data_IF_214962240164
#
_entry.id   IF_214962240164
#
_cell.length_a   1.000
_cell.length_b   1.000
_cell.length_c   1.000
_cell.angle_alpha   90.00
_cell.angle_beta   90.00
_cell.angle_gamma   90.00
#
_symmetry.space_group_name_H-M   'P 1'
#
loop_
_entity.id
_entity.type
_entity.pdbx_description
1 polymer ?
#
# COMPACT_ATOMS: atom_id res chain seq x y z
N UNK A 1 -20.22 -6.22 -11.24
CA UNK A 1 -19.95 -5.02 -9.70
C UNK A 1 -19.85 -3.81 -10.57
N UNK A 2 -20.58 -2.73 -9.43
CA UNK A 2 -20.34 -1.13 -9.84
C UNK A 2 -19.06 -0.96 -8.89
N UNK A 3 -18.05 -0.11 -9.43
CA UNK A 3 -17.12 0.46 -8.42
C UNK A 3 -16.96 2.22 -8.73
N UNK A 4 -16.94 3.01 -7.81
CA UNK A 4 -16.57 4.34 -7.88
C UNK A 4 -15.36 4.75 -7.35
N UNK A 5 -14.53 5.59 -8.00
CA UNK A 5 -13.46 5.81 -8.50
C UNK A 5 -13.35 7.08 -7.55
N UNK A 6 -12.76 6.94 -6.43
CA UNK A 6 -12.24 7.88 -5.78
C UNK A 6 -10.52 8.71 -5.77
N UNK A 7 -10.50 9.64 -6.43
CA UNK A 7 -9.25 10.29 -6.70
C UNK A 7 -8.93 10.42 -7.79
N UNK A 8 -8.14 11.83 -8.18
CA UNK A 8 -7.99 12.05 -9.66
C UNK A 8 -6.09 11.95 -9.59
N UNK A 9 -5.72 12.33 -8.65
CA UNK A 9 -3.94 12.24 -9.19
C UNK A 9 -3.59 11.06 -9.82
N UNK A 10 -2.03 11.18 -10.19
CA UNK A 10 -1.30 10.73 -10.96
C UNK A 10 -1.67 8.93 -10.85
N UNK A 11 -1.64 8.67 -9.84
CA UNK A 11 -2.20 7.19 -9.66
C UNK A 11 -3.43 6.21 -10.20
N UNK A 12 -4.22 7.66 -9.78
CA UNK A 12 -5.75 7.17 -10.17
C UNK A 12 -5.72 7.32 -11.68
N UNK A 13 -5.07 8.13 -12.35
CA UNK A 13 -4.87 8.67 -13.99
C UNK A 13 -4.52 7.13 -14.75
N UNK A 14 -3.78 6.97 -14.15
CA UNK A 14 -2.04 5.53 -14.81
C UNK A 14 -2.64 4.23 -14.47
N UNK A 15 -3.03 4.16 -13.57
CA UNK A 15 -3.40 2.67 -12.85
C UNK A 15 -4.89 2.54 -12.50
N UNK A 16 -5.41 3.17 -11.03
CA UNK A 16 -6.96 2.39 -10.88
C UNK A 16 -8.10 2.98 -12.17
N UNK A 17 -7.92 3.91 -12.83
CA UNK A 17 -9.38 4.55 -13.76
C UNK A 17 -8.92 3.46 -15.11
N UNK A 18 -8.05 2.96 -15.35
CA UNK A 18 -7.98 2.63 -16.95
C UNK A 18 -8.00 1.12 -16.43
N UNK A 19 -7.55 0.68 -14.81
CA UNK A 19 -7.94 -0.82 -14.84
C UNK A 19 -9.51 -1.07 -14.45
N UNK A 20 -10.26 -0.45 -13.52
CA UNK A 20 -11.65 -0.36 -13.55
C UNK A 20 -12.30 -0.40 -14.69
N UNK A 21 -11.90 0.38 -15.60
CA UNK A 21 -12.73 0.52 -16.96
C UNK A 21 -12.53 -0.36 -17.84
N UNK A 22 -11.40 -1.18 -17.93
CA UNK A 22 -11.17 -2.49 -18.86
C UNK A 22 -11.43 -3.66 -18.31
N UNK A 23 -11.74 -3.08 -16.65
CA UNK A 23 -11.90 -4.93 -16.33
C UNK A 23 -13.25 -6.00 -16.60
N UNK A 24 -13.49 -6.94 -17.11
CA UNK A 24 -14.61 -7.53 -17.58
C UNK A 24 -16.09 -7.69 -16.81
N UNK A 25 -15.38 -7.91 -15.51
CA UNK A 25 -16.47 -8.18 -14.32
C UNK A 25 -16.75 -6.44 -13.47
N UNK A 26 -16.32 -5.64 -14.25
CA UNK A 26 -16.50 -4.46 -13.24
C UNK A 26 -17.18 -2.97 -14.20
N UNK A 27 -18.27 -2.67 -13.88
CA UNK A 27 -18.29 -1.46 -14.30
C UNK A 27 -18.25 -0.25 -13.47
N UNK A 28 -17.52 0.90 -14.23
CA UNK A 28 -17.08 2.38 -13.67
C UNK A 28 -18.33 2.73 -13.44
N UNK A 29 -18.68 2.95 -11.93
CA UNK A 29 -19.72 3.64 -11.77
C UNK A 29 -19.99 4.77 -11.85
N UNK A 30 -18.59 5.80 -11.39
CA UNK A 30 -18.24 7.29 -11.74
C UNK A 30 -17.14 7.44 -10.97
N UNK A 31 -16.17 8.56 -11.34
CA UNK A 31 -15.16 9.47 -10.86
C UNK A 31 -15.71 10.46 -9.72
N UNK A 32 -14.85 10.67 -8.25
CA UNK A 32 -14.83 11.86 -7.45
C UNK A 32 -13.67 12.55 -7.56
N UNK A 33 -13.54 13.62 -6.83
CA UNK A 33 -12.47 14.06 -6.87
C UNK A 33 -12.38 15.82 -6.02
N UNK A 34 -11.73 15.79 -4.87
CA UNK A 34 -11.67 17.34 -4.82
C UNK A 34 -11.72 18.89 -5.60
N UNK A 35 -11.38 18.21 -6.90
CA UNK A 35 -11.29 19.53 -7.51
C UNK A 35 -12.34 18.72 -8.64
N UNK A 36 -13.41 19.10 -8.87
CA UNK A 36 -14.38 19.07 -9.72
C UNK A 36 -14.25 18.93 -11.51
N UNK A 37 -12.84 19.85 -11.71
CA UNK A 37 -12.77 19.92 -13.44
C UNK A 37 -11.92 18.65 -13.32
N UNK A 38 -10.85 18.61 -12.69
CA UNK A 38 -10.46 17.32 -12.56
C UNK A 38 -11.10 15.83 -12.55
N UNK A 39 -11.63 15.64 -12.02
CA UNK A 39 -12.71 14.84 -11.69
C UNK A 39 -13.51 14.44 -13.05
N UNK A 40 -13.95 15.41 -13.74
CA UNK A 40 -14.56 15.65 -15.01
C UNK A 40 -13.59 15.40 -15.82
N UNK A 41 -12.37 15.94 -16.14
CA UNK A 41 -11.61 15.13 -17.56
C UNK A 41 -11.41 13.63 -17.48
N UNK A 42 -11.05 13.33 -15.72
CA UNK A 42 -10.92 11.65 -16.18
C UNK A 42 -11.97 11.16 -15.87
N UNK A 43 -13.29 11.19 -15.66
CA UNK A 43 -14.46 10.79 -16.35
C UNK A 43 -14.58 10.96 -17.44
N UNK A 44 -14.32 11.97 -18.31
CA UNK A 44 -14.26 11.83 -19.99
C UNK A 44 -13.17 10.62 -20.47
N UNK A 45 -12.44 11.02 -19.71
CA UNK A 45 -11.17 9.97 -20.39
C UNK A 45 -11.42 8.47 -20.13
N UNK A 46 -12.58 8.16 -19.40
CA UNK A 46 -12.81 7.01 -18.68
C UNK A 46 -14.03 6.43 -19.43
N UNK A 47 -14.70 7.35 -20.28
CA UNK A 47 -16.34 7.39 -20.54
C UNK A 47 -17.11 6.87 -19.38
N UNK A 48 -17.06 7.79 -18.20
CA UNK A 48 -17.81 7.58 -17.12
C UNK A 48 -17.97 8.65 -16.74
N UNK A 49 -18.80 8.97 -15.90
CA UNK A 49 -19.60 9.99 -14.89
C UNK A 49 -18.42 10.70 -14.16
N UNK A 50 -18.48 12.19 -13.43
CA UNK A 50 -17.83 12.54 -12.59
C UNK A 50 -19.33 12.27 -11.35
N UNK A 51 -18.96 12.63 -10.65
CA UNK A 51 -19.85 13.20 -9.19
C UNK A 51 -19.37 14.13 -8.56
N UNK A 52 -20.38 14.97 -8.32
CA UNK A 52 -19.94 16.56 -7.30
C UNK A 52 -19.83 15.88 -5.83
N UNK A 53 -20.06 15.25 -5.69
CA UNK A 53 -19.96 14.89 -4.19
C UNK A 53 -19.97 13.09 -3.84
N UNK A 54 -19.38 12.89 -2.61
CA UNK A 54 -18.81 11.60 -2.12
C UNK A 54 -20.17 10.92 -2.05
N UNK A 55 -21.30 11.30 -1.01
CA UNK A 55 -22.50 10.68 -1.19
C UNK A 55 -23.38 9.48 -2.53
N UNK A 56 -22.99 11.00 -3.53
CA UNK A 56 -23.99 10.56 -4.95
C UNK A 56 -23.03 9.70 -5.35
N UNK A 57 -21.75 9.39 -5.31
CA UNK A 57 -21.21 8.30 -5.60
C UNK A 57 -21.47 7.22 -5.32
N UNK A 58 -21.09 6.83 -4.06
CA UNK A 58 -21.60 5.69 -2.94
C UNK A 58 -23.04 5.42 -3.12
N UNK A 59 -23.94 6.17 -3.76
CA UNK A 59 -24.93 5.61 -3.59
C UNK A 59 -25.41 5.34 -5.05
N UNK A 60 -24.52 5.30 -5.87
CA UNK A 60 -24.22 4.83 -7.31
C UNK A 60 -23.08 3.25 -7.81
N UNK A 61 -22.62 2.84 -6.57
CA UNK A 61 -22.00 1.88 -6.47
C UNK A 61 -21.60 0.63 -5.24
N UNK A 62 -21.24 -0.53 -5.98
CA UNK A 62 -21.16 -1.15 -4.62
C UNK A 62 -20.05 -1.35 -3.70
N UNK A 63 -19.18 -0.77 -4.33
CA UNK A 63 -17.59 -0.75 -4.34
C UNK A 63 -17.58 0.54 -4.51
N UNK A 64 -16.42 1.25 -3.15
CA UNK A 64 -15.04 2.26 -3.87
C UNK A 64 -13.44 1.72 -4.19
N UNK A 65 -13.13 2.26 -5.29
CA UNK A 65 -11.15 2.11 -5.01
C UNK A 65 -10.99 3.70 -4.91
N UNK A 66 -9.90 3.54 -3.63
CA UNK A 66 -9.72 4.99 -3.35
C UNK A 66 -8.40 5.13 -3.78
N UNK A 67 -7.53 6.35 -4.75
CA UNK A 67 -6.34 6.50 -4.79
C UNK A 67 -6.18 7.77 -4.29
N UNK A 68 -5.86 7.97 -3.03
CA UNK A 68 -6.12 9.42 -2.44
C UNK A 68 -4.88 9.35 -1.54
N UNK A 69 -4.26 10.41 -1.01
CA UNK A 69 -3.42 10.38 0.35
C UNK A 69 -4.30 9.76 1.31
N UNK A 70 -2.80 9.18 2.50
CA UNK A 70 -3.61 7.81 2.94
C UNK A 70 -4.61 8.98 4.25
N UNK A 71 -4.12 10.09 4.35
CA UNK A 71 -4.66 10.83 5.73
C UNK A 71 -6.20 11.81 4.98
N UNK A 72 -6.76 11.97 3.76
CA UNK A 72 -7.76 11.75 2.97
C UNK A 72 -8.80 10.48 2.53
N UNK A 73 -7.44 9.06 2.44
CA UNK A 73 -8.48 8.03 2.28
C UNK A 73 -9.06 7.57 3.21
N UNK A 74 -8.26 7.42 4.68
CA UNK A 74 -8.84 6.81 5.94
C UNK A 74 -10.10 6.99 6.27
N UNK A 75 -10.47 8.82 6.35
CA UNK A 75 -11.70 9.33 6.79
C UNK A 75 -13.27 8.73 5.78
N UNK A 76 -12.72 8.71 4.46
CA UNK A 76 -13.49 8.85 3.22
C UNK A 76 -13.81 6.38 3.26
N UNK A 77 -12.93 5.88 3.58
CA UNK A 77 -13.27 4.75 3.57
C UNK A 77 -13.96 4.25 4.77
N UNK A 78 -13.71 4.78 5.85
CA UNK A 78 -14.63 4.92 6.77
C UNK A 78 -16.01 5.29 6.74
N UNK A 79 -16.41 6.42 6.39
CA UNK A 79 -17.74 6.79 5.52
C UNK A 79 -17.73 5.79 4.38
N UNK A 80 -17.74 5.37 3.25
CA UNK A 80 -18.23 3.87 2.20
C UNK A 80 -18.38 2.82 3.40
N UNK A 81 -17.46 2.49 3.97
CA UNK A 81 -18.02 1.20 5.25
C UNK A 81 -18.90 1.31 6.31
N UNK A 82 -19.46 2.21 6.17
CA UNK A 82 -20.70 2.55 6.63
C UNK A 82 -22.12 2.49 6.08
N UNK A 83 -21.46 3.17 4.78
CA UNK A 83 -22.42 2.85 3.53
C UNK A 83 -22.83 1.55 3.13
N UNK A 84 -22.24 0.56 3.94
CA UNK A 84 -22.48 -0.97 3.08
C UNK A 84 -21.75 -0.68 1.79
N UNK A 85 -20.55 -0.03 1.33
CA UNK A 85 -19.56 -0.36 0.31
C UNK A 85 -18.02 -0.88 0.55
N UNK A 86 -18.18 -2.40 -0.08
CA UNK A 86 -17.05 -2.67 -0.56
C UNK A 86 -15.97 -1.68 -0.56
N UNK A 87 -14.47 -2.43 -0.32
CA UNK A 87 -13.18 -1.38 -0.37
C UNK A 87 -11.74 -1.99 -0.87
N UNK A 88 -11.74 -1.08 -1.90
CA UNK A 88 -10.31 -1.61 -2.31
C UNK A 88 -9.43 -0.03 -2.31
N UNK A 89 -8.42 -0.15 -1.73
CA UNK A 89 -7.94 0.76 -0.74
C UNK A 89 -6.45 0.77 -1.29
N UNK A 90 -5.93 2.21 -1.09
CA UNK A 90 -4.60 2.12 -1.27
C UNK A 90 -3.63 1.98 -0.10
N UNK A 91 -2.19 1.80 -0.27
CA UNK A 91 -1.38 1.67 0.64
C UNK A 91 -0.70 2.82 1.06
N UNK A 92 -0.21 3.25 2.09
CA UNK A 92 -1.00 2.83 3.38
C UNK A 92 -2.27 3.24 4.08
N UNK A 93 -2.99 2.63 4.47
CA UNK A 93 -4.38 2.75 4.62
C UNK A 93 -4.67 3.85 5.37
N UNK A 94 -3.63 4.50 6.08
CA UNK A 94 -4.20 5.84 7.29
C UNK A 94 -2.19 6.41 7.25
N UNK A 95 -2.07 7.02 7.99
CA UNK A 95 -1.20 7.97 8.67
C UNK A 95 -0.77 8.21 10.07
N UNK A 96 -1.84 7.56 10.68
CA UNK A 96 -1.69 7.15 12.09
C UNK A 96 -2.07 6.20 12.44
N UNK A 97 -1.97 5.23 13.52
CA UNK A 97 -2.41 4.28 14.08
C UNK A 97 -4.05 4.15 14.53
N UNK A 98 -4.62 5.13 15.09
CA UNK A 98 -5.68 5.29 15.33
C UNK A 98 -6.99 5.58 14.35
N UNK A 99 -6.69 6.05 13.64
CA UNK A 99 -6.95 5.89 11.64
C UNK A 99 -7.37 4.64 11.19
N UNK A 100 -6.01 3.82 11.05
CA UNK A 100 -5.76 2.64 10.98
C UNK A 100 -7.17 1.71 11.38
N UNK A 101 -6.73 1.68 12.86
CA UNK A 101 -7.72 0.73 13.62
C UNK A 101 -9.20 1.49 13.44
N UNK A 102 -9.58 2.11 13.57
CA UNK A 102 -11.13 2.85 13.04
C UNK A 102 -11.38 1.81 12.24
N UNK A 103 -10.30 2.40 10.79
CA UNK A 103 -10.79 1.66 9.64
C UNK A 103 -11.24 -0.07 9.51
N UNK A 104 -10.24 -0.58 10.26
CA UNK A 104 -10.33 -2.04 10.34
C UNK A 104 -11.86 -2.02 11.47
N UNK A 105 -11.47 -1.32 12.07
CA UNK A 105 -13.09 -1.91 13.18
C UNK A 105 -14.38 -1.67 12.43
N UNK A 106 -14.34 -0.73 11.52
CA UNK A 106 -15.61 -0.25 10.57
C UNK A 106 -16.17 -2.17 9.95
N UNK A 107 -14.46 -1.92 9.23
CA UNK A 107 -14.60 -3.33 8.14
C UNK A 107 -15.45 -4.28 8.67
N UNK A 108 -14.92 -4.67 10.13
CA UNK A 108 -15.21 -6.03 10.69
C UNK A 108 -16.68 -5.72 11.63
N UNK A 109 -16.92 -4.68 11.59
CA UNK A 109 -18.48 -4.22 12.22
C UNK A 109 -19.48 -4.09 11.13
N UNK A 110 -19.43 -3.75 9.86
CA UNK A 110 -20.14 -3.93 9.09
C UNK A 110 -19.90 -5.09 8.03
N UNK A 111 -18.96 -5.82 7.72
CA UNK A 111 -19.08 -7.08 7.23
C UNK A 111 -18.51 -6.48 5.94
N UNK A 112 -18.24 -5.57 5.56
CA UNK A 112 -18.34 -5.19 4.03
C UNK A 112 -16.68 -5.77 3.73
N UNK A 113 -16.28 -6.72 2.52
CA UNK A 113 -15.09 -6.59 1.73
C UNK A 113 -14.29 -5.59 1.76
N UNK A 114 -13.13 -5.83 2.18
CA UNK A 114 -11.56 -5.34 1.83
C UNK A 114 -10.67 -5.96 1.77
N UNK A 115 -9.92 -5.11 0.09
CA UNK A 115 -8.71 -5.52 -0.23
C UNK A 115 -7.60 -4.00 -0.22
N UNK A 116 -5.83 -4.26 0.22
CA UNK A 116 -5.41 -3.53 0.26
C UNK A 116 -4.63 -3.80 -1.00
N UNK A 117 -4.24 -2.60 -1.71
CA UNK A 117 -3.56 -2.87 -2.97
C UNK A 117 -1.87 -2.87 -2.52
N UNK A 118 -0.96 -3.51 -1.95
CA UNK A 118 0.05 -4.18 -2.07
C UNK A 118 0.53 -4.53 -3.38
N UNK A 119 0.71 -3.50 -4.07
CA UNK A 119 1.39 -3.74 -5.65
C UNK A 119 2.07 -5.30 -5.75
N UNK A 120 3.15 -5.45 -5.11
CA UNK A 120 3.89 -7.04 -5.02
C UNK A 120 3.18 -8.17 -4.76
N UNK A 121 2.01 -8.20 -3.69
CA UNK A 121 1.31 -9.07 -3.43
C UNK A 121 -0.14 -9.46 -4.34
N UNK A 122 0.19 -8.74 -5.37
CA UNK A 122 -0.89 -8.79 -6.67
C UNK A 122 0.12 -9.01 -8.15
N UNK A 123 1.52 -9.02 -8.08
CA UNK A 123 2.33 -9.15 -8.70
C UNK A 123 2.43 -10.85 -8.79
N UNK A 124 2.35 -11.67 -10.41
CA UNK A 124 2.71 -12.75 -10.30
C UNK A 124 3.65 -13.49 -9.72
N UNK A 125 4.81 -12.80 -10.23
CA UNK A 125 5.97 -13.47 -9.36
C UNK A 125 5.88 -13.16 -7.62
N UNK A 126 5.87 -12.13 -7.71
CA UNK A 126 6.43 -11.83 -6.04
C UNK A 126 5.26 -12.78 -5.20
N UNK A 127 4.01 -12.63 -5.54
CA UNK A 127 2.67 -13.40 -4.84
C UNK A 127 3.14 -14.59 -5.11
N UNK A 128 3.02 -15.45 -5.94
CA UNK A 128 3.48 -16.63 -6.06
C UNK A 128 4.85 -16.97 -5.05
N UNK A 129 6.13 -16.43 -5.03
CA UNK A 129 6.80 -16.15 -3.87
C UNK A 129 6.47 -16.59 -2.67
N UNK A 130 5.95 -15.20 -1.89
CA UNK A 130 5.06 -15.53 -0.78
C UNK A 130 4.03 -16.60 -0.58
N UNK A 131 3.77 -17.16 -1.58
CA UNK A 131 2.86 -18.49 -1.12
C UNK A 131 3.62 -19.92 -1.11
N UNK A 132 4.72 -19.68 -1.59
CA UNK A 132 5.77 -20.69 -1.57
C UNK A 132 7.07 -20.74 -0.53
N UNK A 133 6.77 -19.41 -0.20
CA UNK A 133 8.13 -19.49 1.19
C UNK A 133 6.77 -19.14 2.95
N UNK A 134 5.63 -19.24 2.60
CA UNK A 134 5.24 -18.92 3.18
C UNK A 134 4.74 -21.09 4.01
N UNK A 135 4.21 -21.34 2.70
CA UNK A 135 4.47 -23.07 2.85
C UNK A 135 5.08 -23.44 3.15
N UNK A 136 6.87 -23.52 2.51
CA UNK A 136 7.84 -23.88 2.96
C UNK A 136 8.08 -23.69 4.65
N UNK A 137 8.24 -22.48 5.29
CA UNK A 137 8.38 -22.43 6.25
C UNK A 137 9.80 -22.59 7.03
N UNK A 138 10.25 -22.49 7.99
CA UNK A 138 11.87 -23.16 8.57
C UNK A 138 12.50 -21.63 8.24
N UNK A 139 12.25 -20.58 8.14
CA UNK A 139 13.10 -19.17 7.88
C UNK A 139 13.72 -18.40 8.90
N UNK A 140 15.23 -17.72 8.96
CA UNK A 140 15.50 -17.69 10.45
C UNK A 140 15.80 -16.22 9.97
N UNK A 141 16.02 -15.79 8.67
CA UNK A 141 16.15 -14.28 8.81
C UNK A 141 15.67 -14.03 7.05
N UNK A 142 15.09 -12.52 7.46
CA UNK A 142 14.66 -12.05 6.20
C UNK A 142 14.87 -10.50 5.84
N UNK A 143 15.52 -10.20 4.52
CA UNK A 143 15.70 -8.90 4.44
C UNK A 143 14.69 -8.74 3.38
N UNK A 144 14.05 -6.86 3.25
CA UNK A 144 13.75 -6.43 2.11
C UNK A 144 14.32 -5.04 1.77
N UNK A 145 14.38 -4.31 0.42
CA UNK A 145 14.96 -3.31 0.34
C UNK A 145 14.03 -2.59 -0.22
N UNK A 146 13.22 -1.32 -0.18
CA UNK A 146 13.22 -0.74 -1.92
C UNK A 146 13.73 0.63 -1.50
N UNK A 147 14.49 0.77 -2.68
CA UNK A 147 15.61 1.53 -2.77
C UNK A 147 15.33 2.78 -4.30
N UNK A 148 15.01 4.01 -4.29
CA UNK A 148 14.55 4.46 -5.45
C UNK A 148 15.28 5.96 -5.33
N UNK A 149 14.69 6.35 -6.91
CA UNK A 149 15.52 7.89 -6.93
C UNK A 149 14.55 8.75 -7.30
N UNK A 150 13.37 8.37 -6.81
CA UNK A 150 12.27 9.48 -6.84
C UNK A 150 12.67 10.85 -6.61
N UNK A 151 13.47 11.02 -5.40
CA UNK A 151 14.08 12.45 -4.83
C UNK A 151 15.39 12.70 -5.31
N UNK A 152 16.19 11.86 -5.72
CA UNK A 152 17.74 12.22 -6.20
C UNK A 152 17.62 13.09 -7.43
N UNK A 153 16.32 13.09 -7.93
CA UNK A 153 16.64 14.19 -9.24
C UNK A 153 15.63 12.95 -10.41
N UNK A 154 14.90 13.51 -11.13
CA UNK A 154 14.18 12.78 -12.13
C UNK A 154 12.94 13.37 -12.67
N UNK A 155 12.46 12.66 -13.69
CA UNK A 155 10.64 13.21 -14.10
C UNK A 155 9.60 12.83 -13.52
N UNK A 156 9.90 12.10 -12.62
CA UNK A 156 9.02 11.47 -11.61
C UNK A 156 7.54 11.68 -11.37
N UNK A 157 6.23 11.13 -12.02
CA UNK A 157 5.14 12.09 -11.64
C UNK A 157 4.93 11.84 -9.59
N UNK A 158 5.38 11.42 -9.21
CA UNK A 158 5.48 11.25 -7.87
C UNK A 158 6.41 12.37 -6.78
N UNK A 159 7.23 12.80 -7.35
CA UNK A 159 8.22 13.80 -6.90
C UNK A 159 7.50 14.90 -6.12
N UNK A 160 6.08 15.34 -7.22
CA UNK A 160 5.48 16.18 -6.46
C UNK A 160 4.27 16.02 -5.47
N UNK A 161 4.41 15.15 -4.79
CA UNK A 161 3.68 14.70 -3.75
C UNK A 161 4.24 15.19 -2.64
N UNK A 162 3.20 16.15 -1.71
CA UNK A 162 3.51 16.81 -0.68
C UNK A 162 3.19 15.62 0.44
N UNK A 163 1.96 14.40 0.63
CA UNK A 163 2.93 13.48 2.08
C UNK A 163 3.82 12.86 1.53
N UNK A 164 4.58 12.46 0.31
CA UNK A 164 5.66 11.33 0.32
C UNK A 164 6.60 12.65 0.72
N UNK A 165 6.56 13.66 0.62
CA UNK A 165 7.92 14.66 1.17
C UNK A 165 7.75 14.90 2.64
N UNK A 166 6.83 14.77 3.24
CA UNK A 166 6.25 14.88 4.57
C UNK A 166 7.02 13.34 5.15
N UNK A 167 6.25 12.13 4.63
CA UNK A 167 6.49 11.08 5.43
C UNK A 167 7.62 10.06 4.96
N UNK A 168 8.17 10.24 3.90
CA UNK A 168 9.19 9.91 3.38
C UNK A 168 9.00 8.39 2.86
N UNK A 169 10.56 7.85 2.74
CA UNK A 169 10.39 6.62 1.84
C UNK A 169 9.76 5.39 2.85
N UNK A 170 10.03 5.45 4.23
CA UNK A 170 9.54 4.71 5.24
C UNK A 170 8.03 4.44 5.42
N UNK A 171 6.60 5.50 5.01
CA UNK A 171 5.49 5.34 4.87
C UNK A 171 4.98 5.22 3.64
N UNK A 172 5.77 5.29 2.15
CA UNK A 172 5.23 5.12 1.12
C UNK A 172 5.61 3.86 0.66
N UNK A 173 6.94 2.98 0.87
CA UNK A 173 7.49 1.95 0.55
C UNK A 173 7.84 0.78 1.25
N UNK A 174 7.92 1.13 2.79
CA UNK A 174 7.91 0.39 3.62
C UNK A 174 6.41 -0.59 3.91
N UNK A 175 5.31 -0.09 3.81
CA UNK A 175 3.88 -0.82 4.00
C UNK A 175 4.40 -2.28 2.28
N UNK A 176 4.85 -1.86 1.31
CA UNK A 176 5.07 -3.39 0.28
C UNK A 176 6.45 -4.00 0.91
N UNK A 177 7.54 -3.31 1.81
CA UNK A 177 8.42 -4.44 2.09
C UNK A 177 7.51 -5.23 3.28
N UNK A 178 6.97 -4.74 4.26
CA UNK A 178 6.22 -5.76 5.04
C UNK A 178 5.45 -6.28 4.78
N UNK A 179 4.71 -6.47 3.39
CA UNK A 179 3.84 -7.23 2.85
C UNK A 179 4.01 -8.35 2.48
N UNK A 180 5.53 -8.24 2.14
CA UNK A 180 6.55 -9.58 1.74
C UNK A 180 6.97 -10.30 2.68
N UNK A 181 7.08 -9.72 3.84
CA UNK A 181 7.89 -10.52 4.87
C UNK A 181 7.36 -10.70 6.05
N UNK A 182 6.05 -10.32 6.31
CA UNK A 182 5.05 -10.39 7.40
C UNK A 182 4.40 -12.19 7.22
N UNK A 183 3.88 -12.35 5.96
CA UNK A 183 3.34 -13.32 5.67
C UNK A 183 4.16 -14.69 5.61
N UNK A 184 5.51 -14.39 5.34
CA UNK A 184 6.71 -15.44 5.13
C UNK A 184 7.07 -16.02 7.07
N UNK A 185 7.35 -14.93 7.58
CA UNK A 185 8.40 -14.51 9.05
C UNK A 185 7.57 -14.90 10.12
N UNK A 186 5.91 -14.42 9.94
CA UNK A 186 5.02 -14.13 11.00
C UNK A 186 5.19 -12.79 11.26
N UNK A 187 4.29 -12.37 12.03
CA UNK A 187 3.68 -11.06 12.66
C UNK A 187 4.72 -10.26 13.56
N UNK A 188 5.09 -9.13 13.72
CA UNK A 188 5.88 -8.60 14.75
C UNK A 188 5.73 -8.90 16.37
N UNK A 189 6.81 -9.65 16.69
CA UNK A 189 6.05 -10.32 18.33
C UNK A 189 6.40 -9.15 19.23
N UNK A 190 6.76 -7.93 19.13
CA UNK A 190 6.89 -7.05 20.17
C UNK A 190 6.92 -5.29 19.25
N UNK A 191 6.07 -4.97 19.73
CA UNK A 191 6.20 -3.43 18.38
C UNK A 191 7.40 -2.20 19.40
N UNK A 192 7.47 -2.26 20.67
CA UNK A 192 8.15 -1.66 21.68
C UNK A 192 9.80 -1.67 20.84
N UNK A 193 9.81 -3.39 20.70
CA UNK A 193 11.23 -4.13 20.70
C UNK A 193 11.83 -3.40 19.34
N UNK A 194 10.73 -2.55 18.36
CA UNK A 194 11.40 -2.17 16.74
C UNK A 194 12.23 -1.14 17.04
N UNK A 195 13.71 -1.24 16.18
CA UNK A 195 14.60 -0.38 16.24
C UNK A 195 14.94 -0.19 14.92
N UNK A 196 14.86 1.22 14.63
CA UNK A 196 15.19 1.93 12.79
C UNK A 196 15.72 2.94 13.53
N UNK A 197 17.00 2.94 12.50
CA UNK A 197 17.57 4.14 12.38
C UNK A 197 17.35 5.38 10.89
N UNK A 198 18.27 5.96 10.94
CA UNK A 198 17.80 7.34 9.82
C UNK A 198 19.54 6.81 9.20
N UNK A 199 19.47 7.03 7.68
CA UNK A 199 20.41 6.86 6.91
C UNK A 199 20.78 8.31 6.42
N UNK A 200 21.66 8.66 4.95
CA UNK A 200 21.39 9.70 4.13
C UNK A 200 20.08 9.94 3.47
N UNK A 201 19.65 11.22 3.27
CA UNK A 201 18.19 11.48 2.52
C UNK A 201 17.30 11.25 3.47
N UNK A 202 16.63 10.49 3.10
CA UNK A 202 15.54 9.45 3.57
C UNK A 202 15.02 8.37 3.94
N UNK A 203 16.09 7.92 3.96
CA UNK A 203 17.00 6.32 4.00
C UNK A 203 16.72 6.43 5.40
N UNK A 204 15.59 4.98 5.87
CA UNK A 204 15.59 4.61 7.08
C UNK A 204 15.99 2.82 7.07
N UNK A 205 16.60 2.51 7.72
CA UNK A 205 16.42 0.76 8.01
C UNK A 205 15.98 0.25 9.62
N UNK A 206 15.18 -0.35 9.63
CA UNK A 206 14.63 -0.93 10.95
C UNK A 206 15.13 -2.63 10.79
N UNK A 207 14.69 -3.20 12.16
CA UNK A 207 15.52 -4.47 12.36
C UNK A 207 13.50 -4.76 13.04
N UNK A 208 13.18 -6.12 12.76
CA UNK A 208 12.11 -6.79 13.49
C UNK A 208 12.15 -7.81 14.21
N UNK A 209 11.75 -7.92 14.84
CA UNK A 209 11.54 -9.34 15.58
C UNK A 209 10.44 -10.47 15.21
N UNK A 210 9.96 -11.53 14.26
CA UNK A 210 8.69 -12.16 14.18
C UNK A 210 8.39 -12.73 15.46
N UNK A 211 6.95 -13.27 14.77
CA UNK A 211 6.15 -14.42 16.35
C UNK A 211 6.87 -15.77 16.10
N UNK A 212 7.66 -15.99 15.06
CA UNK A 212 8.32 -17.24 14.51
C UNK A 212 9.41 -17.37 15.12
N UNK A 213 9.98 -16.62 15.74
CA UNK A 213 11.03 -16.15 16.20
C UNK A 213 12.12 -15.76 15.56
N UNK A 214 12.38 -15.63 13.97
CA UNK A 214 13.26 -15.19 12.88
C UNK A 214 13.02 -13.63 13.03
N UNK A 215 14.03 -13.44 12.95
CA UNK A 215 14.55 -11.81 12.54
C UNK A 215 14.92 -11.21 10.88
N UNK A 216 14.13 -10.05 10.79
CA UNK A 216 13.77 -9.25 9.60
C UNK A 216 14.96 -8.30 9.31
N UNK A 217 15.45 -7.55 8.64
CA UNK A 217 15.75 -5.98 8.63
C UNK A 217 15.28 -5.39 7.26
N UNK A 218 14.70 -4.43 7.06
CA UNK A 218 14.31 -3.64 6.31
C UNK A 218 14.82 -2.17 5.89
N UNK A 219 15.03 -1.73 4.85
CA UNK A 219 15.74 -0.56 3.92
C UNK A 219 14.76 -0.15 3.01
N UNK A 220 13.83 1.29 3.50
CA UNK A 220 13.87 2.32 2.29
C UNK A 220 14.03 3.47 1.91
N UNK A 221 14.42 3.64 0.91
CA UNK A 221 14.53 5.12 0.68
C UNK A 221 13.98 5.67 -0.91
N UNK A 222 13.96 6.62 -0.75
CA UNK A 222 13.21 7.55 -1.89
C UNK A 222 14.67 8.43 -2.44
N UNK A 223 15.76 8.19 -1.73
CA UNK A 223 16.66 9.47 -2.33
C UNK A 223 17.85 8.68 -2.73
N UNK A 224 17.98 7.67 -2.67
CA UNK A 224 19.07 6.53 -3.44
C UNK A 224 19.46 7.50 -4.83
N UNK A 225 20.84 7.54 -5.15
CA UNK A 225 21.47 7.17 -6.57
C UNK A 225 20.74 6.30 -7.53
N UNK A 226 20.59 6.34 -8.65
CA UNK A 226 19.67 6.05 -9.74
C UNK A 226 20.50 4.40 -9.83
N UNK A 227 21.63 4.30 -9.52
CA UNK A 227 23.06 3.52 -10.13
C UNK A 227 22.50 2.57 -8.26
N UNK A 228 21.73 2.85 -7.39
CA UNK A 228 21.81 2.13 -6.26
C UNK A 228 20.38 1.78 -5.87
N UNK A 229 19.28 2.07 -7.07
CA UNK A 229 17.84 1.84 -6.90
C UNK A 229 17.71 -0.22 -6.85
N UNK A 230 17.17 -0.38 -6.11
CA UNK A 230 16.77 -1.61 -5.61
C UNK A 230 15.29 -2.31 -4.98
N UNK A 231 15.20 -3.49 -5.83
CA UNK A 231 13.47 -3.58 -4.80
C UNK A 231 13.64 -5.09 -4.84
N UNK A 232 13.81 -5.15 -3.72
CA UNK A 232 14.49 -7.29 -3.00
C UNK A 232 13.19 -7.69 -1.92
N UNK A 233 13.38 -8.24 -1.56
CA UNK A 233 12.62 -9.68 -0.81
C UNK A 233 13.33 -10.71 -0.70
N UNK A 234 14.37 -11.28 0.31
CA UNK A 234 15.01 -12.31 0.19
C UNK A 234 14.46 -12.97 1.83
N UNK A 235 14.50 -14.44 2.14
CA UNK A 235 14.84 -15.17 3.60
C UNK A 235 15.55 -15.89 3.48
N UNK A 236 16.27 -16.71 4.16
CA UNK A 236 17.44 -17.46 5.22
C UNK A 236 16.73 -18.69 5.72
N UNK A 237 16.59 -19.60 5.81
CA UNK A 237 16.36 -20.65 6.85
C UNK A 237 17.04 -22.67 6.71
N UNK A 238 16.12 -23.20 6.93
CA UNK A 238 16.70 -24.35 6.50
C UNK A 238 17.03 -25.33 5.24
N UNK A 239 15.76 -24.16 4.37
CA UNK A 239 16.17 -24.65 2.88
C UNK A 239 16.57 -23.89 1.86
N UNK A 240 18.00 -23.09 3.04
CA UNK A 240 18.92 -22.32 2.30
C UNK A 240 18.38 -20.87 2.20
N UNK A 241 18.45 -20.16 0.51
CA UNK A 241 18.71 -19.42 0.63
C UNK A 241 17.19 -19.22 -0.34
N UNK A 242 16.29 -17.54 -0.17
CA UNK A 242 15.51 -17.96 -1.51
C UNK A 242 14.76 -15.98 -1.51
N UNK A 243 14.94 -16.03 -2.74
CA UNK A 243 14.92 -14.55 -3.07
C UNK A 243 13.57 -14.37 -3.90
N UNK A 244 12.93 -13.38 -3.75
CA UNK A 244 11.98 -12.75 -4.37
C UNK A 244 12.36 -12.63 -6.12
N UNK A 245 11.09 -13.26 -7.20
CA UNK A 245 11.87 -12.79 -8.70
C UNK A 245 12.06 -11.07 -8.80
N UNK A 246 12.91 -10.87 -10.11
CA UNK A 246 13.02 -9.21 -10.08
C UNK A 246 11.51 -9.19 -10.53
N UNK A 247 11.31 -7.55 -9.96
CA UNK A 247 10.05 -7.42 -10.28
C UNK A 247 10.50 -5.57 -11.36
N UNK A 248 9.90 -4.93 -11.98
CA UNK A 248 10.46 -4.24 -13.33
C UNK A 248 9.45 -2.80 -12.64
N UNK A 249 8.10 -3.36 -11.98
CA UNK A 249 6.90 -1.86 -11.81
C UNK A 249 6.65 -1.47 -13.24
N UNK A 250 6.59 -1.89 -14.67
CA UNK A 250 6.86 -1.17 -15.61
C UNK A 250 4.80 -1.55 -15.97
N UNK A 251 4.25 -2.20 -15.50
CA UNK A 251 3.01 -2.61 -15.86
C UNK A 251 2.34 -2.79 -14.17
N UNK A 252 1.36 -1.55 -13.56
CA UNK A 252 0.83 -1.67 -12.51
C UNK A 252 -0.47 -2.04 -12.90
N UNK A 253 -1.14 -1.92 -14.11
CA UNK A 253 -2.51 -2.05 -14.20
C UNK A 253 -2.64 -3.46 -14.05
N UNK A 254 -2.09 -4.30 -14.15
CA UNK A 254 -2.07 -5.96 -14.36
C UNK A 254 -2.49 -6.52 -12.50
N UNK A 255 -0.95 -6.10 -11.80
CA UNK A 255 -1.72 -6.19 -10.63
C UNK A 255 -2.89 -5.38 -10.17
N UNK A 256 -3.25 -4.45 -10.25
CA UNK A 256 -4.07 -3.67 -9.90
C UNK A 256 -5.38 -4.57 -10.14
N UNK A 257 -5.48 -4.84 -11.28
CA UNK A 257 -6.72 -5.63 -12.21
C UNK A 257 -6.64 -7.18 -11.40
N UNK A 258 -5.88 -7.79 -11.14
CA UNK A 258 -5.80 -8.55 -9.53
C UNK A 258 -6.19 -8.54 -8.50
N UNK A 259 -6.09 -7.20 -7.78
CA UNK A 259 -6.64 -6.86 -6.52
C UNK A 259 -7.77 -6.61 -6.83
N UNK A 260 -8.09 -5.95 -7.82
CA UNK A 260 -10.06 -6.08 -8.44
C UNK A 260 -10.41 -7.44 -8.10
N UNK A 261 -9.93 -8.50 -8.83
CA UNK A 261 -10.23 -10.02 -8.86
C UNK A 261 -10.54 -10.39 -7.61
N UNK A 262 -9.21 -10.06 -6.57
CA UNK A 262 -9.11 -10.76 -5.25
C UNK A 262 -10.30 -9.65 -4.35
N UNK A 263 -10.92 -8.43 -4.75
CA UNK A 263 -12.18 -7.93 -3.66
C UNK A 263 -13.31 -8.08 -4.46
N UNK A 264 -13.65 -8.89 -5.53
CA UNK A 264 -14.51 -9.59 -6.35
C UNK A 264 -15.15 -10.84 -5.56
N UNK A 265 -13.38 -11.89 -5.07
CA UNK A 265 -14.24 -12.87 -4.33
C UNK A 265 -14.03 -12.47 -3.04
N UNK A 266 -13.57 -11.82 -2.25
CA UNK A 266 -13.51 -11.61 -1.10
C UNK A 266 -15.43 -11.12 -1.19
N UNK A 267 -15.59 -10.55 -2.17
CA UNK A 267 -17.66 -9.93 -1.85
C UNK A 267 -17.87 -11.42 -1.64
N UNK A 268 -17.59 -12.53 -2.69
CA UNK A 268 -18.33 -13.68 -3.07
C UNK A 268 -18.13 -14.68 -1.45
N UNK A 269 -17.26 -14.07 -0.61
CA UNK A 269 -16.77 -15.08 0.23
C UNK A 269 -15.42 -15.70 0.90
N UNK A 270 -14.47 -15.40 0.09
CA UNK A 270 -13.34 -15.85 -0.17
C UNK A 270 -12.16 -14.62 0.13
N UNK A 271 -11.93 -14.19 1.54
CA UNK A 271 -11.66 -13.34 1.79
C UNK A 271 -10.13 -12.97 1.14
N UNK A 272 -9.29 -12.06 0.84
CA UNK A 272 -7.93 -11.75 0.94
C UNK A 272 -6.59 -11.33 2.49
N UNK A 273 -5.94 -11.91 1.86
CA UNK A 273 -5.03 -11.88 3.28
C UNK A 273 -4.49 -10.06 2.96
N UNK A 274 -4.19 -9.37 2.48
CA UNK A 274 -4.31 -7.97 2.56
C UNK A 274 -5.59 -7.02 2.73
N UNK A 275 -6.03 -7.48 3.71
CA UNK A 275 -7.72 -6.76 4.06
C UNK A 275 -7.29 -5.46 4.96
N UNK A 276 -7.89 -4.78 5.02
CA UNK A 276 -7.64 -3.98 5.88
C UNK A 276 -7.80 -4.02 7.54
N UNK A 277 -7.25 -5.05 8.06
CA UNK A 277 -6.98 -5.69 9.46
C UNK A 277 -5.39 -5.66 9.06
N UNK A 278 -4.95 -6.35 7.94
CA UNK A 278 -3.47 -6.25 7.67
C UNK A 278 -3.12 -4.87 7.31
N UNK A 279 -3.82 -4.09 6.76
CA UNK A 279 -3.19 -3.08 6.79
C UNK A 279 -3.17 -2.15 7.66
N UNK A 280 -4.19 -2.18 9.01
CA UNK A 280 -4.32 -1.75 9.95
C UNK A 280 -2.48 -2.19 11.12
N UNK A 281 -2.55 -3.41 10.69
CA UNK A 281 -1.32 -3.64 11.27
C UNK A 281 -0.20 -3.30 10.77
N UNK A 282 0.47 -3.08 9.26
CA UNK A 282 1.48 -2.48 8.68
C UNK A 282 1.33 -1.37 9.06
N UNK A 283 0.30 -0.40 9.58
CA UNK A 283 0.61 0.83 10.09
C UNK A 283 0.86 0.92 11.43
N UNK A 284 0.76 0.32 11.72
CA UNK A 284 1.45 0.00 13.82
C UNK A 284 2.29 -0.11 13.93
N UNK A 285 3.15 -1.06 12.71
CA UNK A 285 4.47 -1.44 12.65
C UNK A 285 4.92 -0.17 12.15
N UNK A 286 4.89 0.67 11.25
CA UNK A 286 5.42 1.82 10.71
C UNK A 286 5.13 2.65 11.66
N UNK A 287 4.32 2.77 12.65
CA UNK A 287 4.24 3.84 13.70
C UNK A 287 5.18 3.34 14.55
N UNK A 288 5.48 2.43 14.79
CA UNK A 288 6.46 2.02 15.85
C UNK A 288 7.76 2.22 15.23
N UNK A 289 8.03 1.56 14.10
CA UNK A 289 9.57 2.44 13.45
C UNK A 289 9.90 3.70 13.51
N UNK A 290 8.80 4.40 13.04
CA UNK A 290 8.92 6.14 13.16
C UNK A 290 9.00 6.56 14.52
N UNK A 291 8.68 6.13 15.62
CA UNK A 291 9.18 6.62 17.06
C UNK A 291 10.16 6.01 17.38
N UNK A 292 10.83 5.05 16.92
CA UNK A 292 11.74 4.59 17.28
C UNK A 292 13.09 5.03 16.68
N UNK A 293 12.76 6.04 15.68
CA UNK A 293 13.96 6.61 14.89
C UNK A 293 14.55 7.71 15.82
N UNK A 294 15.61 7.90 15.97
CA UNK A 294 16.59 9.08 16.81
C UNK A 294 15.88 10.36 16.07
N UNK A 295 15.74 11.28 17.18
CA UNK A 295 15.47 12.83 17.17
C UNK A 295 15.78 13.35 15.45
N UNK A 296 15.20 13.82 14.81
CA UNK A 296 15.96 14.78 13.33
C UNK A 296 16.92 15.54 14.18
N UNK A 297 18.04 15.63 14.34
CA UNK A 297 18.84 16.59 15.05
C UNK A 297 18.89 17.32 14.27
N UNK A 298 18.85 18.85 14.68
CA UNK A 298 18.45 20.32 14.13
C UNK A 298 20.16 20.61 13.68
N UNK A 299 21.39 20.13 13.41
CA UNK A 299 22.05 20.11 12.46
C UNK A 299 21.51 21.43 11.69
N UNK A 300 22.19 22.75 11.77
CA UNK A 300 22.09 23.87 11.26
C UNK A 300 22.58 23.62 9.38
N UNK A 301 21.92 24.80 9.02
CA UNK A 301 22.08 25.14 7.85
C UNK A 301 23.63 25.93 7.96
N UNK A 302 24.87 25.32 8.05
CA UNK A 302 26.38 26.00 7.62
C UNK A 302 27.06 24.97 6.83
N UNK A 303 27.30 26.06 5.88
CA UNK A 303 28.19 26.25 4.69
C UNK A 303 27.82 25.47 3.43
#
# INVERSE_FOLDING_TARGET
MRIGLLGTGPWARRTHGPSLAAHPSVELAGVWGRRPEAARDLADTLGTRAHDDVDALLDDCDAVAIALPPDVQAPLAVRAARAGKHLLLDKPIATSVDGARELSDVVAETGVASVVYFTLRFSEGPARWVGEQQAAGGWWTGDARWLSSIFAGGDSPYAASPWRHDRGALWDVGPHALSMLLPVLGDVAELDAVRGQTGPGDTVQFLLRHTSGAVSTVTTSHTVPQAATEVLAEVRGESGVSRMPDWDGNDPQVPFGNAVDALLRAVDGEPHPCDARFGARVTEILAAVEASLPAKSSRGESA
#
